data_IF_010613460287
#
_entry.id   IF_010613460287
#
_cell.length_a   1.000
_cell.length_b   1.000
_cell.length_c   1.000
_cell.angle_alpha   90.00
_cell.angle_beta   90.00
_cell.angle_gamma   90.00
#
_symmetry.space_group_name_H-M   'P 1'
#
loop_
_entity.id
_entity.type
_entity.pdbx_description
1 polymer ?
#
# COMPACT_ATOMS: atom_id res chain seq x y z
N UNK A 1 -13.81 14.14 5.35
CA UNK A 1 -12.71 14.43 5.14
C UNK A 1 -11.58 13.61 5.48
N UNK A 2 -10.23 13.95 4.87
CA UNK A 2 -9.74 12.47 4.59
C UNK A 2 -8.97 12.24 6.40
N UNK A 3 -8.95 12.81 7.16
CA UNK A 3 -8.82 11.91 8.56
C UNK A 3 -9.67 11.49 9.27
N UNK A 4 -10.85 11.37 9.03
CA UNK A 4 -12.15 10.77 8.91
C UNK A 4 -12.11 9.58 8.04
N UNK A 5 -11.53 9.71 6.80
CA UNK A 5 -11.52 8.29 6.30
C UNK A 5 -10.35 7.20 6.87
N UNK A 6 -9.19 7.98 7.44
CA UNK A 6 -7.87 7.53 7.63
C UNK A 6 -8.62 6.78 9.37
N UNK A 7 -9.71 7.59 10.19
CA UNK A 7 -9.87 7.03 11.38
C UNK A 7 -11.23 5.99 10.78
N UNK A 8 -11.36 5.39 10.06
CA UNK A 8 -12.62 4.44 9.78
C UNK A 8 -12.23 3.66 9.35
N UNK A 9 -10.36 3.38 8.71
CA UNK A 9 -9.55 2.56 8.35
C UNK A 9 -9.42 2.35 6.94
N UNK A 10 -9.65 3.68 6.69
CA UNK A 10 -9.14 3.32 5.07
C UNK A 10 -7.64 4.04 4.62
N UNK A 11 -6.88 3.58 3.98
CA UNK A 11 -5.34 3.71 4.13
C UNK A 11 -5.34 3.86 2.31
N UNK A 12 -4.29 4.82 2.37
CA UNK A 12 -3.78 5.68 0.57
C UNK A 12 -2.32 5.12 0.84
N UNK A 13 -1.69 4.40 0.54
CA UNK A 13 -0.09 4.40 -0.23
C UNK A 13 0.14 5.34 -1.28
N UNK A 14 0.51 6.10 -1.16
CA UNK A 14 0.78 7.01 -2.61
C UNK A 14 1.91 6.88 -3.33
N UNK A 15 1.90 7.13 -4.87
CA UNK A 15 2.79 6.61 -6.02
C UNK A 15 4.12 7.40 -4.92
N UNK A 16 4.18 8.27 -4.58
CA UNK A 16 5.24 9.42 -4.42
C UNK A 16 4.88 10.21 -2.44
N UNK A 17 5.23 9.03 -1.95
CA UNK A 17 5.44 9.04 -0.44
C UNK A 17 6.14 10.45 -0.01
N UNK A 18 5.27 11.27 1.01
CA UNK A 18 5.29 12.42 1.07
C UNK A 18 6.53 12.70 2.54
N UNK A 19 7.26 13.67 2.15
CA UNK A 19 8.48 13.86 3.29
C UNK A 19 7.62 14.51 4.42
N UNK A 20 7.87 14.90 5.73
CA UNK A 20 7.66 15.36 6.46
C UNK A 20 8.76 16.27 7.77
N UNK A 21 9.51 17.29 7.04
CA UNK A 21 10.54 17.83 7.31
C UNK A 21 10.47 18.13 9.24
N UNK A 22 11.52 17.58 10.27
CA UNK A 22 11.29 17.90 11.56
C UNK A 22 10.23 17.23 12.51
N UNK A 23 9.30 16.22 11.68
CA UNK A 23 8.73 15.11 12.76
C UNK A 23 9.35 13.72 12.59
N UNK A 24 9.51 13.16 13.88
CA UNK A 24 10.41 11.78 13.86
C UNK A 24 9.38 11.00 13.14
N UNK A 25 9.69 9.58 12.65
CA UNK A 25 8.84 8.63 12.37
C UNK A 25 8.09 8.24 13.38
N UNK A 26 8.71 7.94 14.41
CA UNK A 26 7.92 7.06 15.48
C UNK A 26 6.54 8.15 16.26
N UNK A 27 7.37 9.60 16.36
CA UNK A 27 6.35 10.19 16.66
C UNK A 27 4.88 10.06 15.76
N UNK A 28 5.50 10.51 14.35
CA UNK A 28 3.94 10.05 13.40
C UNK A 28 2.72 8.79 13.24
N UNK A 29 3.86 8.02 13.40
CA UNK A 29 3.33 6.55 13.92
C UNK A 29 2.36 6.09 15.16
N UNK A 30 3.12 6.82 16.03
CA UNK A 30 2.41 6.60 17.47
C UNK A 30 1.23 7.20 17.12
N UNK A 31 1.05 8.83 17.16
CA UNK A 31 0.19 9.25 17.27
C UNK A 31 -1.19 9.05 15.73
N UNK A 32 -0.48 8.41 14.76
CA UNK A 32 -1.81 8.00 13.70
C UNK A 32 -1.98 6.62 14.39
N UNK A 33 -1.55 5.89 15.08
CA UNK A 33 -1.97 4.52 15.67
C UNK A 33 -2.98 4.68 16.83
N UNK A 34 -2.57 5.68 17.45
CA UNK A 34 -3.42 5.76 18.52
C UNK A 34 -4.87 6.69 18.04
N UNK A 35 -4.80 7.55 17.05
CA UNK A 35 -6.06 7.93 16.85
C UNK A 35 -6.97 6.78 15.86
N UNK A 36 -6.45 5.88 15.25
CA UNK A 36 -7.06 4.24 14.78
C UNK A 36 -7.46 4.27 15.72
N UNK A 37 -6.53 3.84 17.03
CA UNK A 37 -7.30 2.84 18.10
C UNK A 37 -8.20 3.82 18.54
N UNK A 38 -8.19 4.70 19.16
CA UNK A 38 -9.42 5.50 19.63
C UNK A 38 -10.56 5.61 18.94
N UNK A 39 -10.54 5.41 17.54
CA UNK A 39 -11.76 5.60 16.65
C UNK A 39 -12.73 4.31 16.70
N UNK A 40 -11.74 3.24 16.78
CA UNK A 40 -12.12 1.72 17.26
C UNK A 40 -12.52 1.69 18.47
N UNK A 41 -12.87 2.78 19.46
CA UNK A 41 -12.80 2.46 20.85
C UNK A 41 -11.99 1.38 21.90
N UNK A 42 -10.36 1.54 21.59
CA UNK A 42 -9.65 1.13 22.10
C UNK A 42 -8.38 2.11 22.76
N UNK A 43 -7.77 1.23 24.18
CA UNK A 43 -7.49 2.63 24.50
C UNK A 43 -6.01 2.92 23.94
N UNK A 44 -5.09 4.30 23.63
CA UNK A 44 -3.78 4.38 23.34
C UNK A 44 -3.07 3.73 23.88
N UNK A 45 -2.55 3.90 23.32
CA UNK A 45 -0.88 2.97 23.70
C UNK A 45 0.11 4.15 24.80
N UNK A 46 0.48 3.55 25.48
CA UNK A 46 1.54 4.61 25.46
C UNK A 46 2.77 4.28 25.23
N UNK A 47 4.02 4.95 25.36
CA UNK A 47 5.26 5.24 24.64
C UNK A 47 6.24 3.46 24.50
N UNK A 48 6.11 3.32 25.67
CA UNK A 48 6.85 1.89 25.46
C UNK A 48 6.65 0.75 25.20
N UNK A 49 4.49 0.66 25.37
CA UNK A 49 3.42 -0.23 24.76
C UNK A 49 4.09 -0.11 23.01
N UNK A 50 3.86 1.37 22.30
CA UNK A 50 4.30 1.37 21.39
C UNK A 50 5.41 1.29 20.85
N UNK A 51 6.19 1.51 21.43
CA UNK A 51 7.73 1.00 20.91
C UNK A 51 7.77 -0.25 20.73
N UNK A 52 7.64 -1.40 21.83
CA UNK A 52 7.12 -2.83 21.48
C UNK A 52 6.43 -3.06 19.96
N UNK A 53 5.30 -2.36 20.33
CA UNK A 53 4.71 -2.47 18.70
C UNK A 53 5.06 -2.28 17.71
N UNK A 54 5.53 -0.76 17.36
CA UNK A 54 6.54 -0.90 15.89
C UNK A 54 7.62 -1.35 16.03
N UNK A 55 8.53 -2.03 17.26
CA UNK A 55 9.94 -2.91 16.76
C UNK A 55 9.48 -4.39 15.86
N UNK A 56 8.31 -4.76 16.79
CA UNK A 56 7.64 -6.46 15.77
C UNK A 56 7.27 -6.14 14.77
N UNK A 57 6.64 -4.66 14.14
CA UNK A 57 5.96 -4.32 12.75
C UNK A 57 7.56 -4.19 11.78
N UNK A 58 8.47 -3.49 12.62
CA UNK A 58 9.46 -3.47 11.34
C UNK A 58 10.27 -4.13 11.30
N UNK A 59 10.52 -5.74 12.05
CA UNK A 59 10.60 -7.17 11.29
C UNK A 59 9.64 -6.98 9.82
N UNK A 60 8.36 -6.95 9.80
CA UNK A 60 7.30 -7.32 8.70
C UNK A 60 8.14 -6.70 7.50
N UNK A 61 8.65 -5.32 7.58
CA UNK A 61 9.31 -4.62 6.50
C UNK A 61 10.16 -4.58 6.26
N UNK A 62 11.31 -5.26 7.32
CA UNK A 62 13.02 -5.60 7.37
C UNK A 62 13.24 -4.08 7.01
N UNK A 63 12.93 -3.23 8.28
CA UNK A 63 13.60 -1.92 8.23
C UNK A 63 14.72 -1.77 9.82
N UNK A 64 15.58 -0.74 9.38
CA UNK A 64 16.34 -0.61 10.55
C UNK A 64 15.68 0.46 11.97
N UNK A 65 15.73 -0.25 12.41
CA UNK A 65 15.39 0.84 13.87
C UNK A 65 15.58 2.18 14.02
N UNK A 66 16.71 2.35 13.55
CA UNK A 66 17.12 3.78 13.29
C UNK A 66 16.38 5.11 12.42
N UNK A 67 15.62 3.96 11.27
CA UNK A 67 14.47 4.94 10.63
C UNK A 67 13.54 6.02 11.40
N UNK A 68 13.28 5.19 12.42
CA UNK A 68 12.29 5.79 13.75
C UNK A 68 12.66 7.35 14.36
N UNK A 69 14.14 7.43 14.15
CA UNK A 69 14.31 8.44 15.14
C UNK A 69 14.64 9.76 13.86
N UNK A 70 14.25 9.16 12.35
CA UNK A 70 14.77 10.29 11.34
C UNK A 70 13.07 10.86 10.76
N UNK A 71 13.03 12.52 10.33
CA UNK A 71 12.26 12.37 9.91
C UNK A 71 11.37 11.71 9.11
N UNK A 72 10.20 11.81 8.90
CA UNK A 72 8.88 10.75 8.14
C UNK A 72 9.55 11.12 6.66
N UNK A 73 10.51 9.48 5.87
CA UNK A 73 10.47 9.66 4.11
C UNK A 73 11.39 10.39 4.15
N UNK A 74 12.30 11.50 4.96
CA UNK A 74 13.44 12.30 4.44
C UNK A 74 14.58 12.02 4.39
N UNK A 75 15.19 12.16 2.99
CA UNK A 75 16.37 11.27 2.60
C UNK A 75 16.09 9.85 2.92
N UNK A 76 15.15 9.32 2.61
CA UNK A 76 14.98 7.52 2.77
C UNK A 76 15.31 7.64 0.96
N UNK A 77 15.65 6.71 0.51
CA UNK A 77 15.29 5.92 -0.78
C UNK A 77 14.52 5.50 -1.21
N UNK A 78 13.80 5.28 -2.57
CA UNK A 78 12.15 4.97 -2.60
C UNK A 78 11.95 3.67 -1.93
N UNK A 79 12.68 2.56 -1.84
CA UNK A 79 12.41 1.41 -1.64
C UNK A 79 12.30 1.79 0.03
N UNK A 80 12.77 2.29 1.19
CA UNK A 80 13.11 2.77 2.47
C UNK A 80 11.61 3.50 2.41
N UNK A 81 11.09 4.35 1.43
CA UNK A 81 9.53 5.12 1.48
C UNK A 81 8.56 4.32 1.74
N UNK A 82 9.20 3.15 0.75
CA UNK A 82 7.74 2.31 0.26
C UNK A 82 7.47 1.05 1.34
N UNK A 83 9.05 0.78 1.90
CA UNK A 83 8.85 -0.50 3.27
C UNK A 83 8.22 0.84 4.41
N UNK A 84 8.41 1.92 4.31
CA UNK A 84 7.94 2.47 5.95
C UNK A 84 6.69 2.97 5.18
N UNK A 85 5.77 2.78 4.16
CA UNK A 85 4.54 2.88 4.16
C UNK A 85 3.47 1.53 4.22
N UNK A 86 4.17 0.29 4.15
CA UNK A 86 3.77 -0.96 4.49
C UNK A 86 3.57 -0.89 6.05
N UNK A 87 5.38 0.09 6.68
CA UNK A 87 4.89 -0.27 8.31
C UNK A 87 3.72 0.88 8.88
N UNK A 88 3.26 1.83 8.24
CA UNK A 88 2.35 2.46 8.30
C UNK A 88 0.77 1.43 8.09
N UNK A 89 0.83 0.82 7.04
CA UNK A 89 0.03 0.10 6.93
C UNK A 89 -0.51 -1.46 8.01
N UNK A 90 0.88 -1.72 8.16
CA UNK A 90 0.46 -2.80 9.17
C UNK A 90 0.37 -2.52 10.61
N UNK A 91 1.01 -1.26 10.92
CA UNK A 91 0.39 -0.52 12.66
C UNK A 91 -1.41 0.49 12.88
N UNK A 92 -1.46 0.63 11.45
CA UNK A 92 -2.80 1.11 11.26
C UNK A 92 -3.91 0.11 11.19
N UNK A 93 -3.51 -1.21 10.56
CA UNK A 93 -4.57 -2.22 10.33
C UNK A 93 -5.74 -1.73 9.60
N UNK A 94 -5.92 -1.47 8.32
CA UNK A 94 -6.95 -0.57 7.66
C UNK A 94 -8.07 -1.70 7.30
N UNK A 95 -9.42 -1.11 7.25
CA UNK A 95 -10.17 -2.39 6.93
C UNK A 95 -10.06 -2.17 4.92
N UNK A 96 -9.76 -0.90 4.30
CA UNK A 96 -9.37 -0.80 3.13
C UNK A 96 -7.72 -0.11 2.87
N UNK A 97 -7.44 -1.05 2.17
CA UNK A 97 -5.60 -0.19 1.60
C UNK A 97 -5.68 -0.08 0.08
N UNK A 98 -5.96 1.22 -0.19
CA UNK A 98 -5.11 1.92 -1.80
C UNK A 98 -3.57 1.82 -1.70
N UNK A 99 -3.17 0.75 -2.52
CA UNK A 99 -1.98 1.33 -2.50
C UNK A 99 -1.67 1.66 -4.20
N UNK A 100 -1.15 3.17 -4.26
CA UNK A 100 -0.87 3.26 -6.06
C UNK A 100 0.77 3.26 -6.36
N UNK A 101 0.41 2.20 -7.28
CA UNK A 101 2.31 2.30 -8.38
C UNK A 101 3.26 1.85 -6.79
N UNK A 102 2.80 0.82 -5.66
CA UNK A 102 3.55 0.67 -4.74
C UNK A 102 5.09 -0.09 -5.60
N UNK A 103 4.87 -0.45 -6.54
CA UNK A 103 5.77 -1.26 -7.10
C UNK A 103 6.83 -0.48 -7.95
N UNK A 104 6.84 1.22 -8.00
CA UNK A 104 7.59 1.94 -8.82
C UNK A 104 8.59 2.15 -8.27
N UNK A 105 9.96 2.05 -9.12
CA UNK A 105 11.46 2.81 -8.73
C UNK A 105 11.92 1.43 -7.87
N UNK A 106 11.05 0.15 -7.48
CA UNK A 106 11.77 -0.71 -6.58
C UNK A 106 12.76 -1.59 -7.30
N UNK A 107 13.41 -2.17 -6.82
CA UNK A 107 14.67 -3.21 -7.06
C UNK A 107 13.69 -4.62 -6.49
N UNK A 108 14.25 -5.91 -7.34
CA UNK A 108 13.51 -6.83 -6.64
C UNK A 108 13.74 -7.28 -5.31
N UNK A 109 14.54 -6.79 -4.85
CA UNK A 109 14.67 -7.08 -2.96
C UNK A 109 13.57 -6.25 -2.74
N UNK A 110 13.39 -5.36 -2.75
CA UNK A 110 12.70 -3.89 -2.01
C UNK A 110 10.96 -4.35 -2.74
N UNK A 111 10.86 -5.19 -3.89
CA UNK A 111 9.33 -5.24 -4.27
C UNK A 111 8.78 -6.55 -3.32
N UNK A 112 9.85 -7.47 -3.26
CA UNK A 112 9.74 -8.51 -2.53
C UNK A 112 9.23 -8.08 -0.90
N UNK A 113 10.08 -7.45 -0.27
CA UNK A 113 9.04 -6.88 1.27
C UNK A 113 8.34 -6.51 1.21
N UNK A 114 8.18 -5.64 -0.12
CA UNK A 114 7.06 -5.01 0.03
C UNK A 114 5.64 -5.92 0.20
N UNK A 115 5.67 -6.87 -0.73
CA UNK A 115 4.94 -7.60 -1.41
C UNK A 115 4.50 -8.76 -0.33
N UNK A 116 5.86 -9.30 0.58
CA UNK A 116 5.58 -10.03 1.47
C UNK A 116 4.86 -9.32 2.80
N UNK A 117 4.92 -8.19 2.46
CA UNK A 117 4.34 -7.18 3.79
C UNK A 117 2.92 -6.91 3.70
N UNK A 118 2.59 -6.60 2.37
CA UNK A 118 0.97 -6.71 1.82
C UNK A 118 0.39 -8.37 2.07
N UNK A 119 1.03 -9.10 1.50
CA UNK A 119 0.19 -10.87 2.08
C UNK A 119 0.38 -10.70 3.43
N UNK A 120 1.31 -10.40 4.03
CA UNK A 120 0.93 -10.58 5.69
C UNK A 120 -0.17 -10.29 6.28
N UNK A 121 -0.41 -8.88 5.54
CA UNK A 121 -1.74 -7.85 6.36
C UNK A 121 -2.87 -8.43 5.52
N UNK A 122 -2.54 -8.78 4.64
CA UNK A 122 -4.27 -9.62 3.69
C UNK A 122 -4.63 -10.52 4.73
N UNK A 123 -6.47 -10.25 5.21
CA UNK A 123 -7.18 -11.58 5.65
C UNK A 123 -8.50 -11.22 5.30
N UNK A 124 -8.88 -12.02 6.25
CA UNK A 124 -10.70 -12.49 5.71
C UNK A 124 -11.44 -10.68 5.79
N UNK A 125 -10.84 -9.77 7.13
CA UNK A 125 -11.40 -8.71 7.67
C UNK A 125 -11.08 -7.24 7.06
N UNK A 126 -10.26 -7.49 5.63
CA UNK A 126 -9.72 -6.32 5.42
C UNK A 126 -9.81 -6.53 3.32
N UNK A 127 -9.91 -5.00 2.49
CA UNK A 127 -9.51 -5.36 1.41
C UNK A 127 -8.25 -4.28 0.78
N UNK A 128 -7.24 -5.08 -0.01
CA UNK A 128 -6.15 -4.95 -0.61
C UNK A 128 -6.42 -4.43 -2.12
N UNK A 129 -6.82 -3.11 -2.47
CA UNK A 129 -6.76 -2.48 -3.77
C UNK A 129 -5.51 -2.02 -4.64
N UNK A 130 -4.62 -2.60 -5.32
CA UNK A 130 -3.36 -2.37 -6.19
C UNK A 130 -3.37 -1.83 -7.20
N UNK A 131 -3.23 -0.93 -7.45
CA UNK A 131 -2.92 0.08 -8.49
C UNK A 131 -1.84 -0.38 -9.32
N UNK A 132 -1.64 -1.14 -10.24
CA UNK A 132 -0.03 -1.27 -11.00
C UNK A 132 -0.27 -1.69 -12.52
N UNK A 133 0.47 -0.81 -12.80
CA UNK A 133 0.76 -1.41 -14.66
C UNK A 133 2.19 -2.39 -14.68
N UNK A 134 2.67 -3.03 -13.57
CA UNK A 134 3.99 -3.58 -13.70
C UNK A 134 3.41 -5.43 -12.91
N UNK A 135 3.45 -6.47 -14.19
CA UNK A 135 3.32 -7.74 -13.86
C UNK A 135 4.06 -8.23 -12.29
N UNK A 136 5.27 -8.02 -12.39
CA UNK A 136 6.39 -8.49 -11.38
C UNK A 136 5.68 -8.57 -9.88
N UNK A 137 4.61 -7.24 -9.70
CA UNK A 137 3.92 -7.09 -8.53
C UNK A 137 3.07 -8.58 -8.58
N UNK A 138 2.45 -8.76 -9.27
CA UNK A 138 1.30 -9.91 -9.50
C UNK A 138 1.72 -10.63 -9.47
N UNK A 139 2.72 -11.21 -9.75
CA UNK A 139 3.48 -12.49 -9.21
C UNK A 139 3.80 -12.93 -7.92
N UNK A 140 4.25 -11.70 -6.86
CA UNK A 140 4.38 -11.83 -5.52
C UNK A 140 2.74 -11.88 -5.28
N UNK A 141 2.36 -10.75 -5.52
CA UNK A 141 0.40 -10.66 -4.89
C UNK A 141 0.07 -11.17 -5.75
N UNK A 142 -0.68 -12.39 -5.65
CA UNK A 142 -1.79 -13.07 -6.57
C UNK A 142 -3.24 -12.31 -6.46
N UNK A 143 -3.66 -11.45 -6.55
CA UNK A 143 -5.14 -10.72 -6.55
C UNK A 143 -6.00 -12.35 -6.97
N UNK A 144 -7.46 -11.72 -6.07
CA UNK A 144 -8.59 -12.00 -6.14
C UNK A 144 -9.45 -11.80 -7.18
N UNK A 145 -9.42 -10.42 -7.91
CA UNK A 145 -9.96 -9.85 -9.14
C UNK A 145 -8.59 -8.82 -9.89
N UNK A 146 -9.19 -8.92 -11.12
CA UNK A 146 -8.30 -8.22 -12.11
C UNK A 146 -9.19 -6.95 -12.36
N UNK A 147 -9.07 -5.92 -12.61
CA UNK A 147 -10.07 -5.08 -13.55
C UNK A 147 -8.94 -4.39 -13.88
N UNK A 148 -9.17 -4.22 -15.24
CA UNK A 148 -8.48 -3.49 -16.37
C UNK A 148 -9.64 -2.61 -16.83
N UNK A 149 -8.57 -1.07 -16.43
CA UNK A 149 -9.47 0.24 -16.64
C UNK A 149 -8.99 0.92 -17.30
N UNK A 150 -9.27 1.06 -18.08
CA UNK A 150 -9.28 2.88 -19.24
C UNK A 150 -10.07 3.52 -19.72
N UNK A 151 -9.56 4.85 -20.03
CA UNK A 151 -10.83 6.13 -20.08
C UNK A 151 -11.96 5.84 -18.71
N UNK A 152 -11.26 5.89 -17.93
CA UNK A 152 -11.91 6.04 -16.64
C UNK A 152 -13.01 5.20 -16.47
N UNK A 153 -12.89 3.98 -17.38
CA UNK A 153 -14.42 2.86 -17.48
C UNK A 153 -13.32 1.58 -17.22
N UNK A 154 -13.91 0.35 -16.17
CA UNK A 154 -13.55 -0.91 -16.18
C UNK A 154 -14.26 -1.67 -17.45
N UNK A 155 -12.89 -2.08 -18.46
CA UNK A 155 -13.22 -3.09 -19.89
C UNK A 155 -13.70 -4.31 -18.97
N UNK A 156 -12.58 -4.80 -18.23
CA UNK A 156 -12.55 -6.67 -18.38
C UNK A 156 -12.74 -6.57 -16.86
N UNK A 157 -12.80 -7.72 -16.39
CA UNK A 157 -12.68 -8.31 -14.89
C UNK A 157 -12.80 -9.85 -15.18
N UNK A 158 -11.56 -10.01 -14.48
CA UNK A 158 -11.13 -11.28 -14.48
C UNK A 158 -10.22 -11.63 -12.98
N UNK A 159 -9.63 -13.30 -13.25
CA UNK A 159 -8.69 -13.96 -12.48
C UNK A 159 -7.38 -13.09 -12.83
N UNK A 160 -6.10 -13.45 -12.15
CA UNK A 160 -4.55 -13.15 -12.77
C UNK A 160 -4.45 -13.67 -14.33
N UNK A 161 -5.00 -14.67 -14.74
CA UNK A 161 -5.05 -14.91 -16.35
C UNK A 161 -5.25 -13.40 -17.06
N UNK A 162 -6.15 -12.66 -16.66
CA UNK A 162 -6.13 -11.24 -17.49
C UNK A 162 -5.05 -10.33 -17.19
N UNK A 163 -4.15 -10.38 -16.11
CA UNK A 163 -2.82 -9.77 -16.39
C UNK A 163 -1.69 -10.30 -17.08
N UNK A 164 -1.89 -11.67 -17.50
CA UNK A 164 -1.02 -12.49 -17.94
C UNK A 164 -1.77 -12.11 -19.69
N UNK A 165 -2.83 -12.10 -20.20
CA UNK A 165 -2.79 -11.86 -21.47
C UNK A 165 -2.63 -10.43 -21.88
N UNK A 166 -2.69 -9.52 -20.83
CA UNK A 166 -2.64 -8.23 -20.84
C UNK A 166 -0.64 -8.32 -21.49
N UNK A 167 0.36 -8.79 -20.62
CA UNK A 167 1.32 -8.85 -20.73
C UNK A 167 1.88 -9.27 -21.92
N UNK A 168 1.36 -10.53 -22.20
CA UNK A 168 1.51 -11.20 -23.67
C UNK A 168 0.80 -10.61 -25.04
N UNK A 169 -0.38 -10.10 -24.85
CA UNK A 169 -1.38 -9.35 -25.88
C UNK A 169 -1.00 -7.99 -26.40
N UNK A 170 -0.05 -7.35 -25.15
CA UNK A 170 -0.51 -5.76 -25.09
C UNK A 170 -1.41 -5.09 -25.13
N UNK A 171 -1.74 -4.22 -25.42
CA UNK A 171 -2.82 -3.34 -25.29
C UNK A 171 -3.83 -2.97 -26.40
N UNK A 172 -3.88 -3.62 -27.47
CA UNK A 172 -3.59 -3.65 -28.70
C UNK A 172 -5.65 -3.89 -28.67
N UNK A 173 -6.03 -4.68 -27.51
CA UNK A 173 -7.75 -5.00 -27.82
C UNK A 173 -8.79 -3.89 -26.97
N UNK A 174 -7.47 -3.35 -26.15
CA UNK A 174 -8.14 -2.26 -24.93
C UNK A 174 -8.69 -0.99 -25.91
N UNK A 175 -7.72 -0.76 -26.79
CA UNK A 175 -7.67 0.44 -27.68
C UNK A 175 -9.04 -0.05 -28.59
N UNK A 176 -9.42 -1.04 -28.92
CA UNK A 176 -10.22 -1.97 -29.67
C UNK A 176 -11.90 -1.78 -28.86
N UNK A 177 -11.73 -2.31 -28.02
CA UNK A 177 -12.61 -2.10 -26.69
C UNK A 177 -13.05 -0.77 -26.95
N UNK A 178 -12.55 0.24 -26.47
CA UNK A 178 -12.60 1.53 -26.31
C UNK A 178 -13.27 2.20 -27.40
N UNK A 179 -12.94 2.09 -28.52
CA UNK A 179 -13.09 2.71 -29.65
C UNK A 179 -15.03 1.76 -30.30
N UNK A 180 -15.14 0.53 -29.87
CA UNK A 180 -16.22 0.27 -29.94
C UNK A 180 -17.54 0.19 -28.89
N UNK A 181 -16.98 1.28 -28.09
CA UNK A 181 -18.05 1.79 -26.89
C UNK A 181 -18.23 3.44 -27.36
N UNK A 182 -17.13 3.91 -27.65
CA UNK A 182 -17.58 5.27 -28.49
C UNK A 182 -18.83 5.22 -29.77
N UNK A 183 -19.01 4.43 -30.22
CA UNK A 183 -19.50 4.19 -31.42
C UNK A 183 -21.19 3.75 -31.13
N UNK A 184 -21.33 3.22 -29.74
CA UNK A 184 -22.51 2.44 -29.25
C UNK A 184 -23.51 4.01 -28.41
#
# INVERSE_FOLDING_TARGET
EPEQRARIGLFLGFQYPVEIPGVSNLEFLRVATNARRQARGEEELDTFAFEDLVRERLQVVQMDPAFLDRSVNQGFSGGEKKRNEILQMALLQPLVAILDETDSGLDIDALRIVAAGVNQLAGPDNATLLITHYQRLLDEIVPDYVHVMAAGRILRTGGKELALELEQGGYDWVDRELAALEVA
#
